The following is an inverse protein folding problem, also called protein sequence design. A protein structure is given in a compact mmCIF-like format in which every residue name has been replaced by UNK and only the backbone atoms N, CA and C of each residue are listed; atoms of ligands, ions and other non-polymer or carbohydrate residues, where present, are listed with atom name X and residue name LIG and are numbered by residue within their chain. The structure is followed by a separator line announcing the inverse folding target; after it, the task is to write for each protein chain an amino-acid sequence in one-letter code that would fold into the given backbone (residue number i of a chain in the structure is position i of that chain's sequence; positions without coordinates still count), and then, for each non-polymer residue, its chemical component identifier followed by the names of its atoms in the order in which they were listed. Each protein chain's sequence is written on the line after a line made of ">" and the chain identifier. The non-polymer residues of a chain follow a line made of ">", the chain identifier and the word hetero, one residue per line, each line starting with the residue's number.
data_IF_144153581065
#
_entry.id   IF_144153581065
#
_cell.length_a   1.000
_cell.length_b   1.000
_cell.length_c   1.000
_cell.angle_alpha   90.00
_cell.angle_beta   90.00
_cell.angle_gamma   90.00
#
_symmetry.space_group_name_H-M   'P 1'
#
loop_
_entity.id
_entity.type
_entity.pdbx_description
1 polymer ?
#
# COMPACT_ATOMS: atom_id res chain seq x y z
N UNK A 1 24.59 21.20 17.79
CA UNK A 1 23.26 20.46 18.06
C UNK A 1 21.80 20.83 16.93
N UNK A 2 22.06 20.32 15.89
CA UNK A 2 20.95 20.83 15.19
C UNK A 2 20.00 19.86 15.39
N UNK A 3 18.47 20.39 15.45
CA UNK A 3 17.38 18.94 15.79
C UNK A 3 17.32 18.41 14.47
N UNK A 4 17.21 17.13 15.04
CA UNK A 4 16.59 16.35 13.55
C UNK A 4 15.38 16.30 13.72
N UNK A 5 14.61 17.29 12.85
CA UNK A 5 13.40 16.95 12.68
C UNK A 5 13.09 15.41 12.30
N UNK A 6 12.67 14.55 13.02
CA UNK A 6 11.54 13.49 12.58
C UNK A 6 10.31 14.02 12.18
N UNK A 7 10.37 14.52 10.61
CA UNK A 7 9.32 14.34 10.19
C UNK A 7 8.59 12.96 9.55
N UNK A 8 7.81 12.64 10.99
CA UNK A 8 7.26 11.88 10.69
C UNK A 8 6.09 11.70 9.46
N UNK A 9 6.64 10.59 8.85
CA UNK A 9 5.81 10.66 7.30
C UNK A 9 4.32 10.07 7.64
N UNK A 10 3.39 11.17 7.74
CA UNK A 10 2.15 11.14 8.14
C UNK A 10 0.95 10.93 6.47
N UNK A 11 0.58 9.56 6.82
CA UNK A 11 -0.05 9.26 5.84
C UNK A 11 -1.19 10.71 5.55
N UNK A 12 -1.30 10.60 3.67
CA UNK A 12 -1.46 12.04 3.07
C UNK A 12 -3.17 11.84 3.79
N UNK A 13 -3.80 12.70 3.88
CA UNK A 13 -5.00 13.04 4.25
C UNK A 13 -6.13 13.49 3.36
N UNK A 14 -5.42 14.43 2.15
CA UNK A 14 -6.01 14.60 0.90
C UNK A 14 -6.80 13.50 0.64
N UNK A 15 -8.20 13.61 0.07
CA UNK A 15 -9.05 13.42 -0.44
C UNK A 15 -8.53 12.66 -1.72
N UNK A 16 -8.54 11.43 -2.53
CA UNK A 16 -8.21 10.73 -4.15
C UNK A 16 -9.05 10.97 -5.09
N UNK A 17 -8.71 11.62 -5.58
CA UNK A 17 -9.69 12.02 -6.98
C UNK A 17 -9.31 10.61 -7.73
N UNK A 18 -10.10 10.54 -9.09
CA UNK A 18 -10.27 9.45 -10.19
C UNK A 18 -8.70 9.64 -11.24
N UNK A 19 -8.25 11.11 -11.33
CA UNK A 19 -7.20 11.32 -11.49
C UNK A 19 -5.86 10.71 -10.92
N UNK A 20 -5.82 10.62 -9.41
CA UNK A 20 -5.16 10.33 -8.53
C UNK A 20 -4.65 8.26 -8.12
N UNK A 21 -5.81 8.14 -8.59
CA UNK A 21 -6.01 6.76 -8.64
C UNK A 21 -5.29 6.27 -9.95
N UNK A 22 -5.71 6.91 -10.83
CA UNK A 22 -4.82 5.93 -12.44
C UNK A 22 -3.16 6.34 -12.13
N UNK A 23 -2.47 8.01 -11.83
CA UNK A 23 -1.44 8.20 -11.36
C UNK A 23 -0.69 7.32 -10.77
N UNK A 24 -1.95 6.74 -9.65
CA UNK A 24 -1.19 5.35 -8.73
C UNK A 24 -1.01 3.82 -9.53
N UNK A 25 -1.93 4.24 -10.37
CA UNK A 25 -1.78 2.65 -10.83
C UNK A 25 -0.54 2.80 -11.76
N UNK A 26 -0.44 3.94 -12.41
CA UNK A 26 0.94 3.80 -13.38
C UNK A 26 2.25 3.89 -12.50
N UNK A 27 2.66 4.38 -11.45
CA UNK A 27 3.22 4.52 -10.61
C UNK A 27 3.82 3.17 -10.28
N UNK A 28 2.50 2.49 -9.72
CA UNK A 28 2.56 0.64 -8.81
C UNK A 28 3.49 0.08 -10.72
N UNK A 29 2.66 -0.11 -11.78
CA UNK A 29 2.86 -0.45 -12.79
C UNK A 29 4.87 -0.15 -12.73
N UNK A 30 5.39 0.60 -12.98
CA UNK A 30 6.77 1.68 -13.54
C UNK A 30 7.63 0.67 -12.26
N UNK A 31 7.04 0.98 -10.87
CA UNK A 31 7.43 0.02 -9.83
C UNK A 31 7.87 -1.68 -10.19
N UNK A 32 6.90 -2.01 -10.57
CA UNK A 32 6.89 -3.34 -10.80
C UNK A 32 8.22 -3.73 -12.13
N UNK A 33 8.03 -2.77 -13.37
CA UNK A 33 8.80 -2.80 -14.07
C UNK A 33 10.12 -2.59 -13.57
N UNK A 34 10.53 -2.06 -12.91
CA UNK A 34 12.03 -1.45 -12.31
C UNK A 34 12.60 -2.13 -11.72
N UNK A 35 11.76 -3.04 -10.56
CA UNK A 35 12.30 -3.49 -10.02
C UNK A 35 12.64 -5.55 -10.58
N UNK A 36 11.76 -4.96 -11.72
CA UNK A 36 11.87 -6.79 -12.37
C UNK A 36 11.39 -7.77 -11.90
N UNK A 37 10.17 -7.67 -11.49
CA UNK A 37 9.26 -8.26 -10.78
C UNK A 37 8.39 -9.47 -11.71
N UNK A 38 8.97 -10.38 -11.26
CA UNK A 38 7.50 -11.87 -12.34
C UNK A 38 6.22 -11.42 -12.34
N UNK A 39 6.11 -11.70 -13.38
CA UNK A 39 4.53 -11.68 -13.71
C UNK A 39 4.15 -12.72 -13.35
N UNK A 40 4.60 -14.09 -12.81
CA UNK A 40 3.77 -15.48 -12.86
C UNK A 40 4.79 -16.20 -11.09
N UNK A 41 4.12 -17.12 -10.79
CA UNK A 41 5.09 -17.88 -9.43
C UNK A 41 4.93 -17.02 -8.49
N UNK A 42 5.99 -17.47 -7.65
CA UNK A 42 6.12 -16.62 -6.12
C UNK A 42 7.28 -15.22 -6.45
N UNK A 43 6.91 -14.22 -6.12
CA UNK A 43 7.64 -13.49 -6.32
C UNK A 43 7.40 -12.24 -4.95
N UNK A 44 8.65 -12.03 -4.24
CA UNK A 44 8.74 -11.06 -3.45
C UNK A 44 8.63 -9.81 -3.32
N UNK A 45 9.62 -9.14 -4.85
CA UNK A 45 8.98 -7.66 -4.80
C UNK A 45 7.99 -7.57 -5.91
N UNK A 46 7.11 -8.28 -6.57
CA UNK A 46 5.65 -8.12 -6.41
C UNK A 46 4.79 -8.22 -5.30
N UNK A 47 5.10 -8.94 -4.26
CA UNK A 47 4.29 -9.23 -3.05
C UNK A 47 4.70 -8.10 -2.52
N UNK A 48 5.90 -7.20 -1.94
CA UNK A 48 5.96 -6.14 -1.42
C UNK A 48 5.14 -4.97 -2.25
N UNK A 49 5.63 -4.85 -3.35
CA UNK A 49 4.99 -3.06 -4.28
C UNK A 49 3.32 -3.70 -3.98
N UNK A 50 2.92 -5.17 -4.17
CA UNK A 50 1.07 -5.47 -3.91
C UNK A 50 0.99 -4.62 -2.63
N UNK A 51 1.40 -4.53 -1.42
CA UNK A 51 1.55 -4.71 0.02
C UNK A 51 1.50 -3.04 0.18
N UNK A 52 2.38 -2.54 -0.70
CA UNK A 52 2.36 -0.92 -0.32
C UNK A 52 1.37 -0.27 -1.24
N UNK A 53 1.00 -1.20 -2.52
CA UNK A 53 -0.33 -0.73 -3.08
C UNK A 53 -1.92 -0.73 -2.08
N UNK A 54 -1.46 -1.85 -1.41
CA UNK A 54 -2.95 -2.27 -0.34
C UNK A 54 -2.84 -1.22 0.44
N UNK A 55 -1.70 -1.06 0.72
CA UNK A 55 -1.65 0.19 2.02
C UNK A 55 -2.37 1.21 1.84
N UNK A 56 -2.13 1.59 0.71
CA UNK A 56 -2.38 2.95 0.02
C UNK A 56 -3.83 3.09 -0.29
N UNK A 57 -4.03 1.80 -0.59
CA UNK A 57 -5.89 1.85 -1.50
C UNK A 57 -7.09 1.56 -0.01
N UNK A 58 -6.17 1.06 1.31
CA UNK A 58 -6.81 1.09 2.89
C UNK A 58 -7.01 2.66 3.08
N UNK A 59 -6.05 3.48 3.26
CA UNK A 59 -5.54 4.92 3.54
C UNK A 59 -7.06 5.54 2.50
N UNK A 60 -6.78 5.40 1.16
CA UNK A 60 -7.78 6.16 0.52
C UNK A 60 -9.07 5.90 0.68
N UNK A 61 -9.99 4.58 0.55
CA UNK A 61 -11.01 4.22 1.29
C UNK A 61 -11.29 4.52 2.91
N UNK A 62 -10.22 4.57 3.57
CA UNK A 62 -10.34 4.84 4.97
C UNK A 62 -11.03 6.78 4.92
N UNK A 63 -10.16 7.59 3.98
CA UNK A 63 -10.60 8.83 4.00
C UNK A 63 -11.95 8.95 3.35
N UNK A 64 -12.64 8.19 2.62
CA UNK A 64 -13.47 8.37 1.58
C UNK A 64 -14.85 7.86 3.21
N UNK A 65 -14.41 6.10 3.71
CA UNK A 65 -15.61 6.02 4.82
C UNK A 65 -14.59 4.78 5.24
N UNK A 66 -14.35 5.73 6.74
CA UNK A 66 -13.47 4.75 7.62
C UNK A 66 -13.71 3.60 7.95
N UNK A 67 -14.93 2.92 8.33
CA UNK A 67 -15.77 1.79 8.59
C UNK A 67 -15.25 0.75 7.61
N UNK A 68 -15.26 1.13 5.89
CA UNK A 68 -14.85 0.46 5.26
C UNK A 68 -13.16 0.52 5.29
N UNK A 69 -12.23 1.70 5.12
CA UNK A 69 -11.00 1.17 5.49
C UNK A 69 -10.59 0.61 6.50
N UNK A 70 -11.04 0.51 7.67
CA UNK A 70 -11.16 0.05 9.20
C UNK A 70 -11.13 -2.07 8.73
N UNK A 71 -12.34 -2.38 8.13
CA UNK A 71 -12.92 -3.75 7.45
C UNK A 71 -11.31 -4.19 6.21
N UNK A 72 -11.21 -3.50 5.88
CA UNK A 72 -10.26 -3.57 4.67
C UNK A 72 -8.37 -4.22 5.49
N UNK A 73 -8.51 -3.17 6.37
CA UNK A 73 -7.62 -3.24 7.32
C UNK A 73 -7.39 -4.82 8.08
N UNK A 74 -8.19 -5.20 8.83
CA UNK A 74 -8.74 -6.25 9.33
C UNK A 74 -8.46 -7.68 8.54
N UNK A 75 -9.27 -7.63 6.86
CA UNK A 75 -8.84 -8.38 6.36
C UNK A 75 -7.18 -8.74 5.46
N UNK A 76 -6.76 -7.29 5.56
CA UNK A 76 -5.10 -7.66 5.12
C UNK A 76 -4.17 -7.76 6.36
N UNK A 77 -4.70 -7.69 7.87
CA UNK A 77 -3.82 -7.94 9.32
C UNK A 77 -3.98 -9.53 9.27
N UNK A 78 -4.97 -10.48 8.85
CA UNK A 78 -5.53 -11.32 9.22
C UNK A 78 -4.86 -12.24 8.33
N UNK A 79 -4.77 -11.94 6.85
CA UNK A 79 -4.02 -12.69 5.20
C UNK A 79 -2.69 -12.55 6.03
N UNK A 80 -2.05 -11.24 6.44
CA UNK A 80 -0.35 -11.31 6.98
C UNK A 80 -0.07 -11.75 8.10
N UNK A 81 -1.34 -12.30 8.93
CA UNK A 81 -0.70 -13.26 10.08
C UNK A 81 -0.58 -14.54 9.41
N UNK A 82 -1.69 -14.63 8.83
CA UNK A 82 -1.89 -16.42 8.18
C UNK A 82 -0.61 -16.36 7.25
N UNK A 83 -0.45 -15.55 6.52
CA UNK A 83 1.22 -16.00 5.78
C UNK A 83 2.37 -16.01 6.71
N UNK A 84 2.36 -14.87 7.40
CA UNK A 84 3.33 -15.33 8.51
C UNK A 84 3.59 -16.46 9.18
N UNK A 85 2.90 -17.57 9.16
CA UNK A 85 2.47 -18.66 10.29
C UNK A 85 2.50 -19.90 9.93
N UNK A 86 2.24 -20.04 8.01
CA UNK A 86 1.82 -20.67 7.27
C UNK A 86 3.18 -20.90 6.30
N UNK A 87 3.36 -19.93 5.67
CA UNK A 87 4.13 -19.65 4.27
C UNK A 87 5.80 -19.32 5.02
#
# INVERSE_FOLDING_TARGET
>A
MGQQDEEIFLPSKTPCTRHDLIQLQERFHVMLYQEEALEIGLCPKRRRIYNDLFDELIRIITLQCCERGLLLARIRNEFLQWMSEYE
#
